data_IF_754819490203
#
_entry.id   IF_754819490203
#
_cell.length_a   1.000
_cell.length_b   1.000
_cell.length_c   1.000
_cell.angle_alpha   90.00
_cell.angle_beta   90.00
_cell.angle_gamma   90.00
#
_symmetry.space_group_name_H-M   'P 1'
#
loop_
_entity.id
_entity.type
_entity.pdbx_description
1 polymer ?
#
# COMPACT_ATOMS: atom_id res chain seq x y z
N UNK A 1 9.68 -17.67 27.05
CA UNK A 1 9.98 -15.97 27.07
C UNK A 1 9.31 -15.18 25.95
N UNK A 2 8.92 -14.47 25.85
CA UNK A 2 7.80 -13.57 24.85
C UNK A 2 8.29 -12.26 24.66
N UNK A 3 9.27 -11.92 23.46
CA UNK A 3 9.92 -10.75 23.51
C UNK A 3 8.47 -9.87 22.42
N UNK A 4 8.20 -8.93 23.08
CA UNK A 4 7.31 -7.82 22.53
C UNK A 4 8.17 -7.36 22.20
N UNK A 5 8.07 -6.51 20.77
CA UNK A 5 9.05 -6.13 19.54
C UNK A 5 7.91 -4.96 18.94
N UNK A 6 8.16 -3.90 20.00
CA UNK A 6 7.28 -2.25 19.78
C UNK A 6 7.76 -1.84 18.62
N UNK A 7 7.60 -2.05 17.06
CA UNK A 7 8.06 -0.89 16.26
C UNK A 7 7.22 0.44 16.49
N UNK A 8 8.12 1.11 16.93
CA UNK A 8 8.00 2.86 16.91
C UNK A 8 8.48 3.38 15.93
N UNK A 9 7.46 4.09 14.98
CA UNK A 9 7.66 4.30 13.89
C UNK A 9 8.25 6.04 13.79
N UNK A 10 8.31 6.53 15.23
CA UNK A 10 9.16 8.18 15.67
C UNK A 10 10.08 8.32 15.22
N UNK A 11 9.79 9.08 13.79
CA UNK A 11 11.26 9.48 12.91
C UNK A 11 11.12 8.98 11.09
N UNK A 12 10.21 8.27 10.95
CA UNK A 12 10.18 8.68 9.41
C UNK A 12 9.17 8.96 8.50
N UNK A 13 9.25 9.93 7.73
CA UNK A 13 8.05 10.51 6.92
C UNK A 13 7.25 9.35 6.54
N UNK A 14 5.67 9.57 6.94
CA UNK A 14 4.86 9.45 6.32
C UNK A 14 4.21 9.72 4.95
N UNK A 15 4.09 8.48 3.56
CA UNK A 15 3.53 9.05 2.65
C UNK A 15 2.54 8.37 1.80
N UNK A 16 1.51 8.85 1.32
CA UNK A 16 0.26 8.59 0.86
C UNK A 16 0.31 8.33 -0.72
N UNK A 17 0.51 6.62 -0.91
CA UNK A 17 0.82 6.37 -2.21
C UNK A 17 -0.84 6.20 -3.17
N UNK A 18 -0.98 6.26 -3.81
CA UNK A 18 -2.02 6.16 -4.48
C UNK A 18 -1.88 5.02 -5.80
N UNK A 19 -3.01 4.26 -5.44
CA UNK A 19 -3.25 3.27 -6.03
C UNK A 19 -3.66 3.28 -7.66
N UNK A 20 -3.51 2.74 -8.58
CA UNK A 20 -4.50 2.36 -9.64
C UNK A 20 -4.19 1.11 -10.55
N UNK A 21 -5.18 0.48 -11.24
CA UNK A 21 -5.17 -0.85 -12.04
C UNK A 21 -4.75 -0.82 -13.64
N UNK A 22 -3.90 -1.53 -13.80
CA UNK A 22 -3.72 -1.42 -15.00
C UNK A 22 -3.15 -3.43 -15.63
N UNK A 23 -4.39 -3.25 -15.93
CA UNK A 23 -4.60 -4.96 -16.48
C UNK A 23 -5.19 -5.58 -15.06
N UNK A 24 -3.88 -6.99 -15.40
CA UNK A 24 -3.64 -7.31 -14.07
C UNK A 24 -2.73 -6.78 -12.95
N UNK A 25 -2.24 -5.39 -13.02
CA UNK A 25 -0.94 -5.03 -11.65
C UNK A 25 -2.28 -4.04 -11.58
N UNK A 26 -2.12 -4.25 -10.15
CA UNK A 26 -2.00 -2.96 -8.84
C UNK A 26 -1.01 -2.03 -8.84
N UNK A 27 -0.68 -0.86 -9.59
CA UNK A 27 0.22 0.01 -9.39
C UNK A 27 0.07 1.08 -7.99
N UNK A 28 1.08 1.21 -7.39
CA UNK A 28 0.82 2.10 -6.25
C UNK A 28 2.48 3.05 -6.81
N UNK A 29 1.79 4.58 -6.56
CA UNK A 29 2.91 5.32 -6.89
C UNK A 29 2.36 6.40 -5.62
N UNK A 30 3.84 6.56 -5.18
CA UNK A 30 3.95 7.52 -4.52
C UNK A 30 4.22 9.04 -4.96
N UNK A 31 2.97 10.30 -4.49
CA UNK A 31 3.01 11.39 -5.49
C UNK A 31 3.92 12.04 -4.54
N UNK A 32 4.98 11.64 -3.71
CA UNK A 32 5.74 12.65 -2.76
C UNK A 32 6.78 12.59 -2.50
N UNK A 33 7.54 11.46 -3.62
CA UNK A 33 8.52 10.53 -3.67
C UNK A 33 8.58 10.17 -5.07
N UNK A 34 9.87 9.34 -5.31
CA UNK A 34 10.14 8.46 -6.72
C UNK A 34 9.15 7.32 -6.53
N UNK A 35 9.04 6.92 -5.47
CA UNK A 35 8.81 5.46 -4.92
C UNK A 35 6.92 4.50 -6.02
N UNK A 36 7.89 3.49 -6.61
CA UNK A 36 6.94 2.72 -7.40
C UNK A 36 7.18 1.45 -6.94
N UNK A 37 5.59 0.97 -6.89
CA UNK A 37 5.06 -0.84 -6.57
C UNK A 37 4.23 -1.27 -7.12
N UNK A 38 4.43 -2.20 -7.97
CA UNK A 38 3.29 -2.88 -8.62
C UNK A 38 3.12 -4.46 -7.88
N UNK A 39 2.13 -4.76 -7.74
CA UNK A 39 1.56 -5.91 -7.62
C UNK A 39 0.41 -6.07 -7.96
N UNK A 40 0.68 -8.06 -8.66
CA UNK A 40 -0.06 -9.21 -8.95
C UNK A 40 -1.22 -9.50 -8.04
N UNK A 41 -2.58 -9.38 -7.94
CA UNK A 41 -3.09 -9.45 -6.88
C UNK A 41 -4.05 -11.57 -6.87
N UNK A 42 -3.34 -12.01 -8.16
CA UNK A 42 -3.61 -13.42 -8.62
C UNK A 42 -2.99 -14.06 -8.51
N UNK A 43 -1.60 -13.92 -8.78
CA UNK A 43 -0.60 -14.31 -8.85
C UNK A 43 0.43 -13.96 -7.82
N UNK A 44 0.03 -13.02 -6.79
CA UNK A 44 0.53 -12.58 -5.80
C UNK A 44 2.04 -12.36 -5.94
N UNK A 45 2.26 -12.10 -6.91
CA UNK A 45 3.75 -11.15 -7.40
C UNK A 45 3.93 -10.01 -6.93
N UNK A 46 5.09 -9.60 -6.40
CA UNK A 46 5.40 -8.33 -6.20
C UNK A 46 6.36 -7.73 -6.97
N UNK A 47 6.44 -6.50 -7.27
CA UNK A 47 7.93 -6.03 -8.08
C UNK A 47 7.77 -4.62 -7.35
N UNK A 48 8.98 -4.27 -6.86
CA UNK A 48 9.20 -2.61 -6.77
C UNK A 48 9.97 -2.34 -8.16
N UNK A 49 9.42 -1.15 -8.21
CA UNK A 49 10.38 -0.71 -9.40
C UNK A 49 11.09 0.27 -9.37
N UNK A 50 10.89 1.36 -8.38
CA UNK A 50 11.70 2.17 -7.52
C UNK A 50 11.28 2.66 -6.13
N UNK A 51 12.19 2.72 -5.44
CA UNK A 51 11.98 2.49 -3.80
C UNK A 51 11.97 3.63 -3.10
N UNK A 52 11.92 4.94 -3.75
CA UNK A 52 12.17 6.57 -3.41
C UNK A 52 13.05 6.47 -1.90
N UNK A 53 12.21 7.39 -1.49
CA UNK A 53 12.63 7.44 -0.18
C UNK A 53 12.55 6.65 0.81
N UNK A 54 13.63 5.96 1.14
CA UNK A 54 14.20 4.82 2.14
C UNK A 54 13.87 5.33 3.53
N UNK A 55 13.80 6.37 3.32
CA UNK A 55 13.13 6.94 5.02
C UNK A 55 11.95 7.53 5.32
N UNK A 56 11.24 7.00 4.28
CA UNK A 56 9.71 7.51 4.55
C UNK A 56 8.28 5.87 4.51
N UNK A 57 7.54 6.07 5.32
CA UNK A 57 6.89 4.71 5.16
C UNK A 57 5.79 5.20 4.20
N UNK A 58 5.56 4.16 3.49
CA UNK A 58 5.08 4.31 2.03
C UNK A 58 3.68 3.12 2.67
N UNK A 59 1.99 4.11 2.72
CA UNK A 59 0.85 3.35 2.86
C UNK A 59 0.17 4.15 1.78
N UNK A 60 -0.21 2.85 0.88
CA UNK A 60 -1.41 3.17 0.18
C UNK A 60 -3.09 1.92 0.12
N UNK A 61 -4.01 2.38 -0.20
CA UNK A 61 -5.05 1.83 -0.75
C UNK A 61 -5.27 1.27 -1.85
N UNK A 62 -6.37 0.73 -2.80
CA UNK A 62 -6.60 0.18 -3.65
C UNK A 62 -7.91 -0.40 -3.39
N UNK A 63 -9.02 0.90 -3.99
CA UNK A 63 -10.56 0.40 -3.73
C UNK A 63 -11.19 -0.01 -5.12
N UNK A 64 -11.27 -1.27 -5.31
CA UNK A 64 -12.19 -1.57 -6.77
C UNK A 64 -13.39 -1.00 -7.12
N UNK A 65 -13.56 -0.30 -7.80
CA UNK A 65 -14.51 0.29 -7.90
C UNK A 65 -15.82 -0.73 -8.22
N UNK A 66 -16.58 -1.11 -7.24
CA UNK A 66 -17.48 -2.01 -7.63
C UNK A 66 -17.55 -2.39 -5.93
N UNK A 67 -16.46 -2.98 -4.62
CA UNK A 67 -16.75 -3.26 -3.83
C UNK A 67 -17.71 -2.00 -3.12
N UNK A 68 -18.36 -1.73 -3.38
CA UNK A 68 -19.38 -0.34 -2.67
C UNK A 68 -19.85 -1.35 -1.29
N UNK A 69 -19.21 -1.66 -0.08
CA UNK A 69 -19.81 -2.18 0.73
C UNK A 69 -21.30 -1.81 1.00
N UNK A 70 -22.23 -3.26 0.49
CA UNK A 70 -23.34 -3.22 0.97
C UNK A 70 -23.67 -2.89 2.18
N UNK A 71 -24.30 -2.10 2.94
CA UNK A 71 -24.66 -1.81 4.22
C UNK A 71 -24.44 -3.08 4.64
N UNK A 72 -23.45 -3.04 5.98
CA UNK A 72 -23.64 -3.94 6.99
C UNK A 72 -25.09 -3.89 8.10
N UNK A 73 -25.87 -4.72 7.71
CA UNK A 73 -27.02 -4.36 9.02
C UNK A 73 -27.01 -4.44 10.00
N UNK A 74 -26.63 -4.37 11.45
CA UNK A 74 -27.12 -4.71 11.83
C UNK A 74 -28.51 -5.32 12.63
N UNK A 75 -28.56 -6.64 12.95
CA UNK A 75 -29.71 -7.52 13.36
C UNK A 75 -29.65 -7.20 14.92
#
# INVERSE_FOLDING_TARGET
MSMNFEFHSEGFEKHSCQGRREGEWLIFECPECSYVRKWNPESNEMNLIDSGDENALHSGMFEPVGLQMSKLNPN
#
